data_IF_921897390798
#
_entry.id   IF_921897390798
#
_cell.length_a   1.000
_cell.length_b   1.000
_cell.length_c   1.000
_cell.angle_alpha   90.00
_cell.angle_beta   90.00
_cell.angle_gamma   90.00
#
_symmetry.space_group_name_H-M   'P 1'
#
loop_
_entity.id
_entity.type
_entity.pdbx_description
1 polymer ?
#
# COMPACT_ATOMS: atom_id res chain seq x y z
N UNK A 1 -5.09 -21.05 8.28
CA UNK A 1 -5.58 -20.42 7.16
C UNK A 1 -3.94 -19.56 6.39
N UNK A 2 -4.08 -19.59 5.32
CA UNK A 2 -2.75 -18.50 5.00
C UNK A 2 -2.91 -17.28 4.85
N UNK A 3 -2.05 -16.68 5.80
CA UNK A 3 -1.54 -15.04 5.80
C UNK A 3 -1.13 -14.22 4.22
N UNK A 4 -1.10 -13.19 4.13
CA UNK A 4 -0.48 -12.17 2.91
C UNK A 4 0.16 -11.11 3.63
N UNK A 5 1.26 -10.75 3.07
CA UNK A 5 1.69 -8.93 3.23
C UNK A 5 1.12 -8.14 2.48
N UNK A 6 0.57 -7.48 2.37
CA UNK A 6 -0.27 -6.05 1.41
C UNK A 6 0.59 -4.66 1.52
N UNK A 7 0.89 -4.10 0.41
CA UNK A 7 1.36 -3.08 0.39
C UNK A 7 0.25 -2.52 -0.35
N UNK A 8 -0.50 -1.23 0.09
CA UNK A 8 -0.74 -0.22 -0.48
C UNK A 8 -0.10 1.30 -0.69
N UNK A 9 -0.50 1.17 -2.25
CA UNK A 9 0.21 2.18 -2.59
C UNK A 9 -0.82 3.52 -2.58
N UNK A 10 -0.66 4.89 -2.19
CA UNK A 10 -1.75 5.67 -2.54
C UNK A 10 -2.96 5.65 -1.43
N UNK A 11 -3.15 6.70 -0.34
CA UNK A 11 -3.78 6.23 0.79
C UNK A 11 -4.88 7.93 0.79
N UNK A 12 -5.35 8.26 -0.08
CA UNK A 12 -6.36 9.46 -0.43
C UNK A 12 -7.83 8.47 -0.04
N UNK A 13 -8.86 9.12 -0.89
CA UNK A 13 -10.08 8.99 -0.22
C UNK A 13 -10.07 7.47 0.05
N UNK A 14 -9.90 6.52 -1.71
CA UNK A 14 -10.31 5.01 -1.20
C UNK A 14 -9.16 4.21 -0.96
N UNK A 15 -8.08 4.90 -1.16
CA UNK A 15 -6.94 3.70 -0.60
C UNK A 15 -6.94 3.67 0.70
N UNK A 16 -7.18 5.17 1.78
CA UNK A 16 -7.76 5.38 3.06
C UNK A 16 -7.82 3.67 3.24
N UNK A 17 -9.39 3.85 2.95
CA UNK A 17 -10.55 2.71 3.08
C UNK A 17 -9.89 1.59 2.93
N UNK A 18 -9.34 1.01 1.77
CA UNK A 18 -8.45 0.33 1.79
C UNK A 18 -7.61 -0.03 2.81
N UNK A 19 -6.73 0.52 3.37
CA UNK A 19 -5.59 0.92 4.01
C UNK A 19 -6.16 0.22 5.27
N UNK A 20 -7.30 1.00 5.90
CA UNK A 20 -8.41 0.56 7.04
C UNK A 20 -8.46 -0.93 7.03
N UNK A 21 -9.03 -1.52 6.04
CA UNK A 21 -9.90 -2.87 5.77
C UNK A 21 -8.58 -3.91 5.95
N UNK A 22 -7.63 -3.66 5.21
CA UNK A 22 -6.28 -4.20 5.34
C UNK A 22 -5.91 -4.67 7.03
N UNK A 23 -6.10 -3.74 7.41
CA UNK A 23 -5.70 -3.24 9.06
C UNK A 23 -6.27 -4.40 10.10
N UNK A 24 -7.27 -4.74 9.28
CA UNK A 24 -8.49 -5.08 10.21
C UNK A 24 -9.14 -6.99 10.51
N UNK A 25 -8.00 -6.75 8.98
CA UNK A 25 -8.37 -8.26 8.08
C UNK A 25 -7.16 -9.47 8.76
N UNK A 26 -7.50 -10.20 9.31
CA UNK A 26 -6.98 -11.65 9.77
C UNK A 26 -6.34 -12.11 8.83
N UNK A 27 -6.76 -11.78 7.59
CA UNK A 27 -5.44 -12.48 6.13
C UNK A 27 -4.44 -11.52 6.02
N UNK A 28 -4.46 -10.65 6.06
CA UNK A 28 -3.22 -9.75 6.34
C UNK A 28 -2.23 -9.82 7.52
N UNK A 29 -1.01 -10.08 6.92
CA UNK A 29 0.21 -10.67 8.01
C UNK A 29 0.83 -9.24 8.22
N UNK A 30 1.08 -8.21 7.35
CA UNK A 30 1.39 -7.38 7.67
C UNK A 30 1.18 -6.56 6.48
N UNK A 31 0.87 -5.16 6.68
CA UNK A 31 0.49 -3.74 5.88
C UNK A 31 1.54 -3.03 6.04
N UNK A 32 1.44 -2.46 4.50
CA UNK A 32 2.95 -1.92 4.39
C UNK A 32 1.96 -0.52 3.09
N UNK A 33 2.31 0.56 3.73
CA UNK A 33 1.53 1.60 3.18
C UNK A 33 2.76 2.81 2.16
N UNK A 34 2.45 3.50 1.36
CA UNK A 34 3.21 4.14 0.58
C UNK A 34 2.38 5.72 0.33
N UNK A 35 2.74 6.33 0.55
CA UNK A 35 1.67 7.86 0.07
C UNK A 35 2.44 8.84 0.49
N UNK A 36 2.55 9.44 -1.11
CA UNK A 36 3.72 11.04 -1.04
C UNK A 36 3.11 11.84 -0.31
N UNK A 37 1.99 12.17 0.17
CA UNK A 37 1.68 13.47 1.10
C UNK A 37 1.88 12.96 2.15
N UNK A 38 3.00 13.99 2.78
CA UNK A 38 3.24 13.62 4.74
C UNK A 38 2.14 13.57 5.55
N UNK A 39 1.10 14.35 5.30
CA UNK A 39 0.46 14.76 6.11
C UNK A 39 -0.63 13.47 6.02
N UNK A 40 -1.00 13.00 4.92
CA UNK A 40 -2.49 11.92 4.47
C UNK A 40 -1.20 10.68 5.21
N UNK A 41 0.05 10.63 4.84
CA UNK A 41 0.52 9.19 5.28
C UNK A 41 0.75 9.14 7.02
N UNK A 42 0.70 10.07 7.59
CA UNK A 42 0.69 10.15 8.85
C UNK A 42 -0.56 10.40 10.10
N UNK A 43 -1.62 10.61 9.24
CA UNK A 43 -2.79 10.19 9.38
C UNK A 43 -3.34 8.52 9.25
N UNK A 44 -2.93 8.33 7.98
CA UNK A 44 -3.28 6.57 7.57
C UNK A 44 -2.33 5.73 8.46
N UNK A 45 -1.13 6.38 9.10
CA UNK A 45 -0.28 5.30 9.78
C UNK A 45 -0.69 5.30 10.99
N UNK A 46 -1.06 6.38 11.62
CA UNK A 46 -1.90 6.40 12.90
C UNK A 46 -3.19 5.64 12.79
N UNK A 47 -3.74 5.46 11.79
CA UNK A 47 -5.07 4.60 12.11
C UNK A 47 -5.02 3.36 11.40
N UNK A 48 -3.86 2.93 10.85
CA UNK A 48 -3.97 1.46 10.65
C UNK A 48 -2.51 0.42 11.16
N UNK A 49 -1.74 1.69 11.59
CA UNK A 49 -0.35 0.86 12.60
C UNK A 49 0.40 0.18 11.64
N UNK A 50 0.71 0.59 10.34
CA UNK A 50 1.55 -0.81 9.27
C UNK A 50 2.78 -0.97 9.73
N UNK A 51 3.49 -1.91 9.31
CA UNK A 51 4.67 -2.15 9.59
C UNK A 51 5.76 -1.29 8.71
N UNK A 52 5.05 -0.78 7.62
CA UNK A 52 5.80 0.50 7.42
C UNK A 52 4.91 1.60 6.71
N UNK A 53 5.54 2.50 7.06
CA UNK A 53 4.96 3.67 6.38
C UNK A 53 5.92 4.92 5.41
N UNK A 54 5.94 5.01 4.38
CA UNK A 54 6.84 5.28 3.48
C UNK A 54 6.18 6.64 2.52
N UNK A 55 7.03 7.01 1.97
CA UNK A 55 6.81 8.13 1.01
C UNK A 55 6.81 7.72 -0.38
N UNK A 56 7.98 6.91 -0.40
CA UNK A 56 8.15 6.12 -1.74
C UNK A 56 8.04 4.52 -2.00
N UNK A 57 7.21 4.71 -2.99
CA UNK A 57 5.90 3.47 -3.50
C UNK A 57 6.75 2.82 -3.90
N UNK A 58 8.62 3.44 -4.43
CA UNK A 58 9.69 1.85 -5.43
C UNK A 58 9.50 0.89 -4.29
N UNK A 59 10.44 1.49 -2.57
CA UNK A 59 10.03 0.46 -1.25
C UNK A 59 9.76 -0.45 -1.21
N UNK A 60 8.04 -0.31 -1.61
CA UNK A 60 6.75 -1.23 -1.49
C UNK A 60 7.22 -2.61 -2.63
N UNK A 61 7.42 -2.13 -3.78
CA UNK A 61 7.84 -2.88 -4.79
C UNK A 61 8.96 -3.54 -4.77
N UNK A 62 10.47 -2.81 -4.21
CA UNK A 62 11.58 -3.84 -3.99
C UNK A 62 11.19 -4.52 -2.85
N UNK A 63 9.92 -4.84 -2.22
CA UNK A 63 10.40 -5.28 -0.74
C UNK A 63 9.75 -7.14 -1.17
N UNK A 64 10.57 -7.97 -1.37
CA UNK A 64 10.20 -9.30 -1.25
C UNK A 64 9.41 -10.02 -0.53
N UNK A 65 9.28 -9.34 0.29
CA UNK A 65 7.96 -10.09 1.51
C UNK A 65 6.67 -9.78 1.09
N UNK A 66 6.50 -8.43 0.31
CA UNK A 66 4.97 -8.54 0.02
C UNK A 66 4.52 -8.96 -1.08
N UNK A 67 3.41 -9.63 -0.97
CA UNK A 67 2.83 -10.44 -1.99
C UNK A 67 2.13 -9.79 -2.82
N UNK A 68 1.43 -8.98 -2.50
CA UNK A 68 -0.07 -8.18 -3.08
C UNK A 68 -0.02 -6.38 -3.15
N UNK A 69 0.20 -6.33 -4.05
CA UNK A 69 -0.27 -4.27 -3.92
C UNK A 69 -1.34 -4.07 -4.67
N UNK A 70 -1.97 -2.96 -3.58
CA UNK A 70 -3.24 -2.28 -3.81
C UNK A 70 -2.64 -0.86 -4.54
N UNK A 71 -3.09 -0.62 -5.97
CA UNK A 71 -2.60 0.70 -6.45
C UNK A 71 -4.20 2.01 -6.56
N UNK A 72 -3.88 3.08 -5.53
CA UNK A 72 -5.26 3.79 -5.17
C UNK A 72 -4.58 5.07 -5.26
N UNK A 73 -3.61 5.08 -5.89
CA UNK A 73 -3.21 6.82 -6.74
C UNK A 73 -4.30 7.85 -7.12
N UNK A 74 -3.88 8.99 -7.01
CA UNK A 74 -4.41 9.48 -7.64
C UNK A 74 -3.22 11.12 -8.16
N UNK A 75 -3.62 11.55 -9.34
CA UNK A 75 -4.88 11.13 -10.06
C UNK A 75 -4.93 9.78 -10.85
N UNK A 76 -5.49 9.74 -11.56
CA UNK A 76 -5.89 7.91 -12.08
C UNK A 76 -5.11 7.56 -13.21
N UNK A 77 -4.29 8.47 -13.80
CA UNK A 77 -3.19 8.32 -15.10
C UNK A 77 -1.92 8.51 -14.26
N UNK A 78 -1.83 7.80 -12.75
CA UNK A 78 -0.37 7.39 -12.13
C UNK A 78 -0.58 5.85 -11.79
N UNK A 79 -1.90 5.19 -12.01
CA UNK A 79 -1.85 3.83 -12.13
C UNK A 79 -1.55 3.08 -13.01
N UNK A 80 -0.99 3.38 -14.20
CA UNK A 80 -0.89 2.63 -15.25
C UNK A 80 0.84 2.31 -15.13
N UNK A 81 1.03 3.50 -14.74
CA UNK A 81 2.89 3.51 -14.88
C UNK A 81 3.46 2.58 -13.20
N UNK A 82 2.29 2.49 -12.33
CA UNK A 82 2.62 2.27 -11.38
C UNK A 82 2.38 0.79 -11.07
N UNK A 83 1.29 0.45 -12.05
CA UNK A 83 0.69 -0.58 -11.90
C UNK A 83 1.69 -1.83 -12.70
N UNK A 84 1.98 -1.25 -14.01
CA UNK A 84 3.48 -1.90 -14.74
C UNK A 84 4.26 -1.51 -13.92
N UNK A 85 4.98 -0.89 -13.15
CA UNK A 85 5.84 -1.32 -12.10
C UNK A 85 6.03 -2.64 -10.83
N UNK A 86 4.80 -2.69 -10.82
CA UNK A 86 3.92 -3.73 -9.57
C UNK A 86 3.98 -4.91 -10.28
N UNK A 87 3.59 -5.23 -11.68
CA UNK A 87 3.99 -6.23 -11.91
C UNK A 87 4.91 -6.73 -13.29
N UNK A 88 5.65 -6.26 -13.66
CA UNK A 88 7.58 -6.28 -13.62
C UNK A 88 8.43 -6.83 -12.71
N UNK A 89 7.88 -6.14 -11.23
CA UNK A 89 8.26 -7.24 -10.13
C UNK A 89 7.49 -8.37 -9.76
N UNK A 90 6.98 -9.08 -10.27
CA UNK A 90 5.97 -9.97 -10.12
C UNK A 90 5.04 -10.01 -9.31
N UNK A 91 4.32 -8.99 -8.39
CA UNK A 91 3.25 -8.84 -8.17
C UNK A 91 1.84 -8.64 -7.96
#
# INVERSE_FOLDING_TARGET
MKTINVGVIGTGWCGGIRANTCASSALVRELHIAEINRERLAEVEAETNPLVATENYRELIANDGIEAIIVSTTPETTHYPITKEVLLAGK
#
